data_IF_996728888428
#
_entry.id   IF_996728888428
#
_cell.length_a   1.000
_cell.length_b   1.000
_cell.length_c   1.000
_cell.angle_alpha   90.00
_cell.angle_beta   90.00
_cell.angle_gamma   90.00
#
_symmetry.space_group_name_H-M   'P 1'
#
loop_
_entity.id
_entity.type
_entity.pdbx_description
1 polymer ?
#
# COMPACT_ATOMS: atom_id res chain seq x y z
N UNK A 1 0.93 -3.29 -4.92
CA UNK A 1 0.95 -2.80 -3.62
C UNK A 1 -0.44 -3.64 -3.36
N UNK A 2 -1.66 -3.65 -3.88
CA UNK A 2 -3.19 -4.12 -3.59
C UNK A 2 -2.62 -4.96 -2.37
N UNK A 3 -2.56 -6.39 -3.59
CA UNK A 3 -2.37 -7.95 -3.13
C UNK A 3 -1.03 -7.85 -2.25
N UNK A 4 -0.01 -7.42 -1.88
CA UNK A 4 0.68 -7.11 -1.10
C UNK A 4 0.12 -6.96 0.56
N UNK A 5 -0.35 -5.61 0.40
CA UNK A 5 -0.88 -5.10 1.69
C UNK A 5 -2.10 -6.29 2.26
N UNK A 6 -2.90 -7.20 1.21
CA UNK A 6 -3.93 -7.86 1.44
C UNK A 6 -3.42 -9.13 2.05
N UNK A 7 -2.41 -9.34 1.39
CA UNK A 7 -1.74 -10.34 2.37
C UNK A 7 -1.08 -10.32 3.61
N UNK A 8 -1.03 -9.25 4.34
CA UNK A 8 -0.40 -8.40 5.44
C UNK A 8 -1.96 -8.60 6.19
N UNK A 9 -2.84 -8.10 5.69
CA UNK A 9 -4.28 -7.81 6.28
C UNK A 9 -5.18 -9.44 6.52
N UNK A 10 -4.65 -10.17 5.91
CA UNK A 10 -5.51 -11.86 5.21
C UNK A 10 -4.85 -12.70 6.45
N UNK A 11 -3.41 -13.22 6.27
CA UNK A 11 -2.91 -13.81 6.71
C UNK A 11 -1.65 -13.30 7.51
N UNK A 12 -0.59 -12.63 6.75
CA UNK A 12 0.52 -12.41 7.59
C UNK A 12 0.36 -11.87 8.83
N UNK A 13 -0.23 -11.06 9.22
CA UNK A 13 -0.63 -9.89 10.65
C UNK A 13 -1.49 -11.07 11.84
N UNK A 14 -2.64 -11.79 11.36
CA UNK A 14 -3.03 -12.94 12.11
C UNK A 14 -2.20 -14.04 12.20
N UNK A 15 -1.27 -14.31 11.44
CA UNK A 15 -0.44 -15.58 11.20
C UNK A 15 0.20 -15.42 12.63
N UNK A 16 1.01 -14.17 12.49
CA UNK A 16 1.79 -13.82 13.71
C UNK A 16 1.20 -13.21 14.72
N UNK A 17 -0.10 -12.87 14.67
CA UNK A 17 -1.20 -12.60 15.86
C UNK A 17 -1.28 -14.05 16.81
N UNK A 18 -1.39 -14.89 16.19
CA UNK A 18 -1.42 -16.37 17.04
C UNK A 18 -0.30 -16.59 18.03
N UNK A 19 1.22 -16.47 17.59
CA UNK A 19 2.36 -16.60 18.16
C UNK A 19 2.45 -15.64 19.41
N UNK A 20 3.49 -16.17 20.36
CA UNK A 20 3.91 -14.95 21.15
C UNK A 20 4.61 -13.44 20.88
N UNK A 21 4.56 -12.83 21.91
CA UNK A 21 4.67 -11.76 21.62
C UNK A 21 6.60 -11.14 20.68
N UNK A 22 7.26 -12.20 21.51
CA UNK A 22 8.49 -12.49 21.06
C UNK A 22 8.76 -12.63 20.21
N UNK A 23 8.07 -13.86 19.26
CA UNK A 23 7.93 -13.93 17.95
C UNK A 23 7.28 -12.98 17.05
N UNK A 24 6.11 -12.43 17.17
CA UNK A 24 5.63 -10.82 16.66
C UNK A 24 6.42 -10.19 16.13
N UNK A 25 7.45 -9.48 18.05
CA UNK A 25 7.92 -8.49 17.26
C UNK A 25 9.47 -8.50 16.11
N UNK A 26 10.07 -9.59 17.03
CA UNK A 26 11.05 -9.90 16.04
C UNK A 26 10.87 -10.38 14.68
N UNK A 27 9.61 -10.91 14.38
CA UNK A 27 9.24 -11.11 13.30
C UNK A 27 8.88 -9.96 12.28
N UNK A 28 8.03 -9.14 12.66
CA UNK A 28 8.35 -7.56 12.34
C UNK A 28 9.51 -6.38 12.14
N UNK A 29 10.36 -6.81 13.26
CA UNK A 29 11.55 -6.55 13.03
C UNK A 29 12.17 -6.35 11.28
N UNK A 30 12.16 -8.03 11.35
CA UNK A 30 12.72 -8.65 10.23
C UNK A 30 12.62 -8.18 9.36
N UNK A 31 11.05 -8.04 9.02
CA UNK A 31 9.79 -8.08 7.84
C UNK A 31 9.96 -6.40 7.48
N UNK A 32 10.11 -5.73 8.48
CA UNK A 32 10.37 -4.46 8.38
C UNK A 32 11.85 -4.04 7.79
N UNK A 33 13.13 -4.81 8.12
CA UNK A 33 14.11 -4.53 7.68
C UNK A 33 14.14 -5.31 6.03
N UNK A 34 13.71 -6.24 5.85
CA UNK A 34 13.94 -6.86 4.53
C UNK A 34 12.96 -6.08 3.39
N UNK A 35 11.98 -5.24 3.80
CA UNK A 35 10.82 -4.94 2.85
C UNK A 35 11.92 -3.23 2.52
N UNK A 36 12.55 -2.42 3.43
CA UNK A 36 13.25 -1.20 3.12
C UNK A 36 14.57 -1.64 2.08
N UNK A 37 14.20 -2.10 0.99
CA UNK A 37 15.48 -2.54 -0.14
C UNK A 37 14.80 -1.39 -1.08
N UNK A 38 15.94 -1.30 -2.12
CA UNK A 38 15.74 -0.32 -3.86
C UNK A 38 14.54 -1.11 -4.27
N UNK A 39 14.68 -2.34 -4.36
CA UNK A 39 13.38 -2.98 -5.56
C UNK A 39 11.63 -2.44 -4.94
N UNK A 40 11.84 -2.87 -3.39
CA UNK A 40 10.34 -2.25 -3.24
C UNK A 40 10.38 -0.85 -3.85
N UNK A 41 11.28 0.23 -3.02
CA UNK A 41 10.99 1.43 -3.53
C UNK A 41 11.02 2.10 -5.05
N UNK A 42 11.48 1.48 -5.66
CA UNK A 42 11.23 1.51 -6.90
C UNK A 42 9.85 1.08 -7.63
N UNK A 43 9.28 -0.10 -6.87
CA UNK A 43 8.32 -0.68 -7.54
C UNK A 43 7.25 0.16 -6.67
N UNK A 44 7.01 1.02 -5.54
CA UNK A 44 5.93 1.81 -4.85
C UNK A 44 6.36 2.98 -5.35
N UNK A 45 7.17 3.93 -5.46
CA UNK A 45 7.13 4.87 -6.02
C UNK A 45 6.94 4.53 -7.97
N UNK A 46 7.82 3.90 -8.08
CA UNK A 46 7.42 3.67 -9.76
C UNK A 46 6.04 3.30 -10.22
N UNK A 47 4.85 2.69 -9.55
CA UNK A 47 3.49 2.26 -9.44
C UNK A 47 3.20 3.79 -9.32
N UNK A 48 3.14 4.50 -8.51
CA UNK A 48 2.47 5.89 -8.44
C UNK A 48 2.84 7.16 -9.53
N UNK A 49 4.01 7.01 -10.09
CA UNK A 49 4.47 7.86 -11.39
C UNK A 49 3.50 7.09 -12.44
N UNK A 50 3.76 6.08 -12.43
CA UNK A 50 3.25 5.47 -13.71
C UNK A 50 1.91 5.56 -13.90
N UNK A 51 1.03 5.22 -12.78
CA UNK A 51 -0.38 5.94 -12.50
C UNK A 51 -0.74 7.31 -13.17
N UNK A 52 -0.44 8.10 -12.59
CA UNK A 52 0.08 9.44 -13.15
C UNK A 52 0.38 9.74 -14.59
N UNK A 53 1.26 9.14 -15.02
CA UNK A 53 1.40 9.30 -16.11
C UNK A 53 0.79 8.41 -17.09
N UNK A 54 -0.17 7.80 -16.99
CA UNK A 54 -1.14 6.76 -17.30
C UNK A 54 -2.40 7.82 -17.82
N UNK A 55 -2.64 8.21 -16.22
CA UNK A 55 -3.54 9.59 -16.40
C UNK A 55 -3.87 10.79 -17.08
N UNK A 56 -2.12 11.16 -17.24
CA UNK A 56 -2.10 12.21 -18.22
C UNK A 56 -2.25 11.94 -19.29
N UNK A 57 -1.56 10.75 -19.85
CA UNK A 57 -1.57 10.60 -21.39
C UNK A 57 -2.97 9.98 -22.02
N UNK A 58 -4.35 9.62 -20.97
CA UNK A 58 -5.47 9.83 -21.21
C UNK A 58 -5.86 10.97 -21.35
N UNK A 59 -5.66 12.16 -20.77
CA UNK A 59 -6.29 13.39 -20.75
C UNK A 59 -5.38 14.42 -22.14
N UNK A 60 -4.38 14.01 -22.35
CA UNK A 60 -3.69 14.69 -24.05
C UNK A 60 -3.78 13.67 -25.02
N UNK A 61 -4.87 12.68 -24.70
CA UNK A 61 -5.19 12.14 -26.25
C UNK A 61 -6.48 12.44 -26.03
N UNK A 62 -7.38 13.23 -25.44
CA UNK A 62 -8.83 13.75 -25.98
C UNK A 62 -10.25 12.95 -24.96
N UNK A 63 -9.18 11.87 -23.94
CA UNK A 63 -10.66 11.06 -23.30
C UNK A 63 -10.55 11.16 -21.89
N UNK A 64 -11.40 12.63 -22.13
CA UNK A 64 -11.48 13.14 -20.44
C UNK A 64 -12.25 12.12 -19.39
N UNK A 65 -13.47 11.24 -20.10
CA UNK A 65 -13.57 9.95 -18.76
C UNK A 65 -12.54 9.02 -18.23
N UNK A 66 -11.90 8.69 -19.62
CA UNK A 66 -10.61 7.88 -18.52
C UNK A 66 -9.78 8.34 -18.13
N UNK A 67 -9.27 9.73 -17.98
CA UNK A 67 -8.53 10.76 -17.43
C UNK A 67 -9.29 10.70 -15.97
N UNK A 68 -10.69 10.67 -15.84
CA UNK A 68 -10.83 11.18 -14.50
C UNK A 68 -11.17 10.08 -14.07
N UNK A 69 -10.87 8.71 -14.24
CA UNK A 69 -10.64 7.46 -13.78
C UNK A 69 -9.12 7.19 -13.18
N UNK A 70 -8.28 7.46 -13.94
CA UNK A 70 -6.65 7.49 -13.86
C UNK A 70 -6.75 8.28 -12.60
N UNK A 71 -6.62 9.83 -12.52
CA UNK A 71 -6.37 10.68 -12.01
C UNK A 71 -7.13 10.34 -10.38
N UNK A 72 -8.19 9.59 -10.04
CA UNK A 72 -8.90 8.99 -8.95
C UNK A 72 -8.03 7.70 -8.82
N UNK A 73 -8.03 7.10 -9.92
CA UNK A 73 -6.79 5.96 -9.45
C UNK A 73 -5.03 6.79 -8.26
N UNK A 74 -4.57 7.77 -9.41
CA UNK A 74 -3.79 8.30 -8.78
C UNK A 74 -3.91 8.74 -7.18
N UNK A 75 -5.21 9.18 -7.18
CA UNK A 75 -5.17 10.32 -5.89
C UNK A 75 -5.50 8.75 -4.55
N UNK A 76 -5.95 8.05 -4.87
CA UNK A 76 -5.88 6.53 -4.10
C UNK A 76 -4.79 5.82 -3.99
N UNK A 77 -3.71 5.85 -4.85
CA UNK A 77 -2.94 5.30 -4.54
C UNK A 77 -1.56 6.32 -3.89
N UNK A 78 -2.11 7.71 -4.18
CA UNK A 78 -1.28 8.90 -3.15
C UNK A 78 -1.81 8.43 -1.62
N UNK A 79 -2.98 8.02 -1.46
CA UNK A 79 -3.47 8.18 -0.35
C UNK A 79 -2.84 6.74 0.61
N UNK A 80 -2.42 5.69 -0.11
CA UNK A 80 -1.90 4.79 0.19
C UNK A 80 -0.18 5.44 0.59
N UNK A 81 0.28 6.16 -0.24
CA UNK A 81 1.79 6.66 -0.04
C UNK A 81 1.50 7.32 1.23
N UNK A 82 1.01 8.35 1.40
CA UNK A 82 0.70 9.42 2.63
C UNK A 82 0.50 8.32 4.04
N UNK A 83 -0.30 7.02 3.94
CA UNK A 83 -0.44 6.30 5.08
C UNK A 83 0.35 5.72 5.01
N UNK A 84 1.34 5.41 4.67
CA UNK A 84 2.77 4.67 4.80
C UNK A 84 3.69 5.58 5.35
N UNK A 85 3.81 6.92 4.87
CA UNK A 85 4.76 7.62 5.41
C UNK A 85 4.42 8.17 6.66
N UNK A 86 3.11 8.15 7.24
CA UNK A 86 2.56 9.12 8.37
C UNK A 86 2.71 8.34 9.23
N UNK A 87 1.68 7.02 8.90
CA UNK A 87 1.61 5.86 10.59
C UNK A 87 2.69 4.61 9.90
N UNK A 88 2.67 4.13 9.06
CA UNK A 88 3.41 3.35 8.71
C UNK A 88 4.49 2.70 9.23
N UNK A 89 5.38 3.76 8.46
CA UNK A 89 6.97 3.98 8.27
C UNK A 89 7.22 4.33 9.98
N UNK A 90 6.68 5.13 10.33
CA UNK A 90 6.56 5.87 11.93
C UNK A 90 6.26 4.68 12.89
N UNK A 91 5.51 4.24 12.82
CA UNK A 91 5.51 2.75 13.94
C UNK A 91 6.36 1.74 13.75
N UNK A 92 6.98 1.29 12.31
CA UNK A 92 8.06 0.33 11.65
C UNK A 92 9.53 0.66 12.39
N UNK A 93 9.81 2.20 12.50
CA UNK A 93 10.94 3.03 13.21
C UNK A 93 10.71 2.61 14.93
N UNK A 94 9.53 2.93 15.45
CA UNK A 94 9.22 2.60 16.79
C UNK A 94 9.07 1.51 17.27
N UNK A 95 9.07 0.33 16.23
CA UNK A 95 8.59 -1.29 16.72
C UNK A 95 10.75 -1.16 16.82
N UNK A 96 11.25 -1.23 15.51
CA UNK A 96 13.10 -1.15 15.29
C UNK A 96 13.56 -1.03 16.72
N UNK A 97 13.13 0.13 17.30
CA UNK A 97 13.85 0.95 18.96
C UNK A 97 13.30 0.48 20.42
N UNK A 98 11.96 -0.44 20.11
CA UNK A 98 11.66 -0.74 21.01
C UNK A 98 12.86 -1.17 22.06
N UNK A 99 12.56 -1.56 23.35
CA UNK A 99 13.36 -2.28 24.40
C UNK A 99 12.92 -3.74 24.71
N UNK A 100 13.20 -4.36 25.46
CA UNK A 100 13.18 -5.66 25.13
C UNK A 100 12.05 -6.37 25.74
N UNK A 101 10.76 -5.14 26.35
CA UNK A 101 9.18 -5.82 26.60
C UNK A 101 8.62 -5.71 25.19
N UNK A 102 8.29 -7.07 24.79
CA UNK A 102 8.01 -7.36 23.34
C UNK A 102 6.56 -7.25 23.80
N UNK A 103 5.54 -7.35 24.87
CA UNK A 103 3.97 -7.23 25.18
C UNK A 103 3.75 -5.51 25.20
N UNK A 104 5.14 -5.15 25.80
CA UNK A 104 4.34 -3.57 25.63
C UNK A 104 4.77 -3.02 24.54
N UNK A 105 5.94 -3.11 23.19
CA UNK A 105 6.17 -3.19 21.90
C UNK A 105 5.05 -3.82 20.98
N UNK A 106 4.22 -4.62 21.04
CA UNK A 106 3.60 -5.32 20.39
C UNK A 106 1.98 -4.63 20.43
N UNK A 107 1.78 -4.42 21.98
CA UNK A 107 0.70 -3.57 22.09
C UNK A 107 -0.06 -1.94 21.39
N UNK A 108 1.70 -1.31 21.35
CA UNK A 108 1.68 0.06 20.60
C UNK A 108 1.81 -0.24 19.59
N UNK A 109 1.91 -1.98 18.45
CA UNK A 109 2.39 -1.09 17.30
C UNK A 109 0.88 -1.75 16.45
N UNK A 110 0.39 -3.11 16.56
CA UNK A 110 -0.32 -4.31 16.15
C UNK A 110 -1.59 -3.47 15.92
N UNK A 111 -2.66 -2.88 16.68
CA UNK A 111 -4.02 -2.29 15.98
C UNK A 111 -3.77 -0.93 15.03
N UNK A 112 -2.91 -0.60 15.38
CA UNK A 112 -2.19 0.98 14.76
C UNK A 112 -2.01 0.32 13.57
N UNK A 113 -1.08 -0.52 13.25
CA UNK A 113 -0.08 -0.69 12.06
C UNK A 113 -1.03 -1.72 10.99
N UNK A 114 -2.11 -2.25 12.07
CA UNK A 114 -2.89 -2.92 11.17
C UNK A 114 -4.08 -2.03 10.45
N UNK A 115 -4.67 -1.35 11.05
CA UNK A 115 -5.66 -0.14 11.05
C UNK A 115 -4.93 0.48 9.69
N UNK A 116 -4.01 0.91 9.94
CA UNK A 116 -2.92 1.71 8.72
C UNK A 116 -2.55 0.37 7.29
N UNK A 117 -3.09 -0.68 7.53
CA UNK A 117 -2.27 -0.86 6.66
C UNK A 117 -3.68 -1.74 5.70
N UNK A 118 -4.98 -1.47 6.38
CA UNK A 118 -6.28 -2.02 5.82
C UNK A 118 -6.82 -0.81 5.13
N UNK A 119 -5.76 0.40 5.49
CA UNK A 119 -6.23 1.31 4.76
C UNK A 119 -5.71 1.60 3.08
N UNK A 120 -4.69 0.76 3.19
CA UNK A 120 -3.67 0.72 2.48
C UNK A 120 -4.31 -0.02 1.21
N UNK A 121 -4.79 -1.34 1.57
CA UNK A 121 -5.40 -2.50 1.00
C UNK A 121 -6.29 -2.06 0.42
N UNK A 122 -7.51 -1.21 1.07
CA UNK A 122 -8.92 -0.58 0.33
C UNK A 122 -8.33 0.23 -0.56
N UNK A 123 -7.41 1.28 -0.67
CA UNK A 123 -7.47 2.46 -1.42
C UNK A 123 -6.09 1.69 -2.22
N UNK A 124 -5.72 1.02 -2.26
CA UNK A 124 -4.83 0.50 -3.65
C UNK A 124 -5.56 -0.44 -4.36
N UNK A 125 -6.74 -1.44 -3.84
CA UNK A 125 -7.86 -1.93 -4.58
C UNK A 125 -8.39 -1.63 -5.34
N UNK A 126 -8.69 -0.10 -4.38
CA UNK A 126 -9.88 0.65 -5.36
C UNK A 126 -9.06 1.06 -6.59
N UNK A 127 -7.70 1.88 -6.58
CA UNK A 127 -7.03 2.21 -7.24
C UNK A 127 -6.83 1.74 -8.67
N UNK A 128 -6.53 -0.30 -8.16
CA UNK A 128 -6.44 -1.18 -9.09
C UNK A 128 -7.64 -1.06 -10.14
N UNK A 129 -9.06 -1.11 -9.47
CA UNK A 129 -10.50 -0.89 -10.11
C UNK A 129 -10.84 0.02 -10.44
N UNK A 130 -10.08 1.33 -10.43
CA UNK A 130 -10.22 2.37 -11.36
C UNK A 130 -9.35 2.77 -12.55
N UNK A 131 -8.09 1.68 -12.53
CA UNK A 131 -7.13 1.45 -13.32
C UNK A 131 -7.86 0.61 -14.60
N UNK A 132 -8.58 -0.60 -14.06
CA UNK A 132 -9.01 -1.39 -14.57
C UNK A 132 -10.21 -0.61 -15.94
N UNK A 133 -11.03 0.37 -15.01
CA UNK A 133 -12.18 0.80 -15.51
C UNK A 133 -11.37 1.91 -16.47
N UNK A 134 -9.88 2.57 -16.52
CA UNK A 134 -9.20 3.39 -17.38
C UNK A 134 -9.14 2.28 -19.18
N UNK A 135 -8.99 0.70 -18.89
CA UNK A 135 -8.73 0.07 -19.84
C UNK A 135 -9.94 -0.37 -20.31
N UNK A 136 -10.79 -0.16 -19.78
CA UNK A 136 -11.98 -0.65 -20.70
C UNK A 136 -12.67 0.43 -21.84
N UNK A 137 -12.84 1.79 -21.19
CA UNK A 137 -12.49 3.00 -21.73
C UNK A 137 -11.82 3.01 -23.01
N UNK A 138 -10.62 3.09 -22.90
CA UNK A 138 -9.74 2.93 -23.55
C UNK A 138 -9.84 2.10 -24.82
N UNK A 139 -10.24 0.91 -24.61
CA UNK A 139 -10.32 -0.03 -25.30
C UNK A 139 -11.71 -0.02 -26.10
N UNK A 140 -12.70 0.40 -25.64
CA UNK A 140 -14.03 0.99 -26.28
C UNK A 140 -13.64 2.12 -27.31
N UNK A 141 -12.89 2.93 -26.91
CA UNK A 141 -12.45 4.49 -27.80
C UNK A 141 -11.96 3.93 -29.03
N UNK A 142 -11.24 2.90 -28.85
CA UNK A 142 -10.09 2.27 -29.75
C UNK A 142 -11.01 1.44 -31.11
N UNK A 143 -11.93 0.91 -30.91
CA UNK A 143 -12.66 -0.12 -31.51
C UNK A 143 -13.71 0.56 -32.17
N UNK A 144 -14.23 2.22 -32.17
CA UNK A 144 -15.34 2.92 -32.78
C UNK A 144 -14.42 3.63 -33.53
#
# INVERSE_FOLDING_TARGET
>A
MAGLYFAFDVSVMPGLGRGDDQTYVTAMRNINEAIDNGLFGLLFLGTFLATGLAASQQQRGGRPNAARWGWLAFALYGLSMAVTAMVNIPLNNQLALAGPDAAAARSRFGNRWTSGNLVRTVACTAALTALGRVLTLHGRAAAA
#
